data_IF_262972897761
#
_entry.id   IF_262972897761
#
_cell.length_a   1.000
_cell.length_b   1.000
_cell.length_c   1.000
_cell.angle_alpha   90.00
_cell.angle_beta   90.00
_cell.angle_gamma   90.00
#
_symmetry.space_group_name_H-M   'P 1'
#
loop_
_entity.id
_entity.type
_entity.pdbx_description
1 polymer ?
#
# COMPACT_ATOMS: atom_id res chain seq x y z
N UNK A 1 22.01 12.11 -13.38
CA UNK A 1 21.10 11.04 -13.29
C UNK A 1 21.17 9.94 -14.02
N UNK A 2 21.63 9.72 -14.85
CA UNK A 2 22.07 8.29 -15.19
C UNK A 2 22.49 7.06 -14.37
N UNK A 3 23.78 7.52 -14.56
CA UNK A 3 24.79 6.66 -13.71
C UNK A 3 24.34 5.89 -12.54
N UNK A 4 23.54 6.54 -11.51
CA UNK A 4 22.58 6.43 -10.13
C UNK A 4 21.77 4.89 -10.82
N UNK A 5 20.88 5.81 -11.32
CA UNK A 5 19.94 4.00 -11.61
C UNK A 5 20.89 3.23 -12.76
N UNK A 6 22.03 3.10 -13.30
CA UNK A 6 22.60 2.53 -13.49
C UNK A 6 23.41 1.31 -12.89
N UNK A 7 23.54 2.11 -12.03
CA UNK A 7 24.31 1.57 -10.62
C UNK A 7 23.40 0.70 -9.42
N UNK A 8 22.36 0.92 -9.43
CA UNK A 8 21.45 -0.10 -8.87
C UNK A 8 21.20 -1.55 -9.07
N UNK A 9 21.60 -2.21 -7.96
CA UNK A 9 21.50 -3.97 -8.23
C UNK A 9 19.96 -3.99 -8.07
N UNK A 10 20.05 -5.27 -8.96
CA UNK A 10 18.78 -6.48 -8.83
C UNK A 10 18.15 -6.90 -7.09
N UNK A 11 17.13 -6.89 -6.92
CA UNK A 11 16.51 -6.55 -5.78
C UNK A 11 17.34 -8.70 -5.48
N UNK A 12 17.57 -8.98 -4.49
CA UNK A 12 17.76 -10.13 -3.87
C UNK A 12 16.36 -11.12 -3.42
N UNK A 13 15.49 -10.38 -2.96
CA UNK A 13 14.28 -10.91 -2.78
C UNK A 13 13.69 -11.21 -4.15
N UNK A 14 13.74 -10.83 -5.12
CA UNK A 14 13.17 -11.26 -6.71
C UNK A 14 14.01 -12.51 -7.12
N UNK A 15 15.14 -12.58 -6.84
CA UNK A 15 16.57 -14.11 -7.27
C UNK A 15 15.52 -15.07 -6.61
N UNK A 16 15.32 -15.12 -4.96
CA UNK A 16 15.08 -15.65 -4.43
C UNK A 16 13.21 -16.22 -4.85
N UNK A 17 12.28 -15.44 -5.20
CA UNK A 17 11.32 -15.23 -5.87
C UNK A 17 11.38 -16.04 -7.30
N UNK A 18 12.32 -15.92 -7.65
CA UNK A 18 12.22 -16.53 -9.50
C UNK A 18 13.00 -17.79 -9.47
N UNK A 19 13.57 -17.92 -8.54
CA UNK A 19 14.36 -19.47 -7.89
C UNK A 19 13.04 -20.34 -7.33
N UNK A 20 12.34 -20.06 -6.96
CA UNK A 20 10.99 -20.86 -6.02
C UNK A 20 9.73 -20.72 -7.21
N UNK A 21 9.83 -19.70 -7.81
CA UNK A 21 8.34 -19.66 -9.08
C UNK A 21 8.12 -21.02 -9.98
N UNK A 22 7.23 -21.37 -10.17
CA UNK A 22 6.67 -22.49 -10.51
C UNK A 22 7.06 -24.16 -10.07
N UNK A 23 7.46 -23.57 -9.06
CA UNK A 23 7.98 -24.71 -7.99
C UNK A 23 6.94 -25.49 -7.26
N UNK A 24 6.40 -26.49 -6.88
CA UNK A 24 5.31 -26.85 -6.16
C UNK A 24 5.68 -27.30 -4.71
N UNK A 25 7.63 -28.05 -4.75
CA UNK A 25 7.83 -28.16 -3.69
C UNK A 25 8.37 -27.04 -2.49
N UNK A 26 7.92 -26.29 -3.02
CA UNK A 26 8.44 -24.71 -2.49
C UNK A 26 7.38 -23.62 -1.44
N UNK A 27 7.74 -23.99 -0.41
CA UNK A 27 6.21 -22.92 0.47
C UNK A 27 7.01 -21.32 0.38
N UNK A 28 6.35 -20.53 -0.39
CA UNK A 28 6.52 -19.02 -0.77
C UNK A 28 6.34 -18.17 0.77
N UNK A 29 7.76 -17.82 1.04
CA UNK A 29 7.96 -17.01 2.86
C UNK A 29 8.27 -15.41 1.95
N UNK A 30 8.24 -14.88 0.45
CA UNK A 30 9.06 -14.06 0.45
C UNK A 30 8.52 -12.68 -0.15
N UNK A 31 7.15 -12.91 -0.06
CA UNK A 31 6.20 -11.72 -0.25
C UNK A 31 5.88 -10.97 1.11
N UNK A 32 5.79 -9.87 1.16
CA UNK A 32 5.33 -8.84 2.57
C UNK A 32 4.08 -8.68 2.79
N UNK A 33 3.34 -8.75 1.74
CA UNK A 33 2.05 -8.28 1.65
C UNK A 33 1.08 -9.49 2.79
N UNK A 34 -0.02 -8.72 3.13
CA UNK A 34 -1.20 -9.85 3.84
C UNK A 34 -1.42 -11.10 2.66
N UNK A 35 -1.98 -12.06 3.21
CA UNK A 35 -2.67 -13.16 2.34
C UNK A 35 -3.97 -13.08 2.80
N UNK A 36 -4.77 -12.28 3.59
CA UNK A 36 -6.10 -12.08 3.36
C UNK A 36 -6.52 -11.17 2.26
N UNK A 37 -7.76 -11.31 2.03
CA UNK A 37 -8.77 -10.15 0.77
C UNK A 37 -9.23 -9.06 1.43
N UNK A 38 -8.79 -7.71 0.69
CA UNK A 38 -9.10 -6.76 1.73
C UNK A 38 -11.02 -6.96 1.70
N UNK A 39 -11.33 -6.16 3.07
CA UNK A 39 -12.34 -6.33 4.10
C UNK A 39 -13.82 -6.05 2.78
N UNK A 40 -14.85 -6.53 2.96
CA UNK A 40 -15.82 -6.35 1.70
C UNK A 40 -16.74 -4.87 2.15
N UNK A 41 -16.55 -4.32 3.15
CA UNK A 41 -16.76 -3.03 3.38
C UNK A 41 -15.92 -1.82 2.21
N UNK A 42 -14.72 -2.18 2.61
CA UNK A 42 -13.52 -1.37 1.31
C UNK A 42 -13.83 -1.70 -0.02
N UNK A 43 -14.27 -2.56 -0.50
CA UNK A 43 -14.26 -3.39 -1.99
C UNK A 43 -15.76 -2.84 -2.01
N UNK A 44 -17.07 -2.84 -1.54
CA UNK A 44 -18.24 -2.26 -1.83
C UNK A 44 -18.24 -0.47 -1.75
N UNK A 45 -17.16 0.14 -1.20
CA UNK A 45 -16.95 1.44 -1.09
C UNK A 45 -16.24 1.94 -2.49
N UNK A 46 -15.63 1.07 -2.97
CA UNK A 46 -14.43 1.31 -3.96
C UNK A 46 -15.39 1.09 -5.61
N UNK A 47 -16.49 0.04 -5.81
CA UNK A 47 -17.55 0.09 -6.42
C UNK A 47 -18.49 1.15 -6.60
N UNK A 48 -18.95 1.41 -5.41
CA UNK A 48 -19.62 2.86 -5.29
C UNK A 48 -19.03 3.65 -5.78
N UNK A 49 -18.17 4.35 -5.41
CA UNK A 49 -16.86 5.35 -5.82
C UNK A 49 -17.01 5.25 -7.36
N UNK A 50 -16.56 4.13 -8.11
CA UNK A 50 -16.44 4.14 -9.40
C UNK A 50 -18.17 4.05 -9.77
N UNK A 51 -19.45 3.66 -9.58
CA UNK A 51 -20.45 3.80 -10.18
C UNK A 51 -20.70 5.58 -10.25
N UNK A 52 -20.78 5.94 -9.27
CA UNK A 52 -21.01 7.20 -8.95
C UNK A 52 -19.78 8.26 -10.47
N UNK A 53 -18.66 7.85 -10.60
CA UNK A 53 -18.15 8.39 -11.70
C UNK A 53 -16.73 9.32 -11.39
N UNK A 54 -16.35 8.59 -9.88
CA UNK A 54 -15.25 9.57 -8.58
C UNK A 54 -14.09 9.38 -9.79
N UNK A 55 -13.83 9.49 -10.75
CA UNK A 55 -12.75 9.30 -11.92
C UNK A 55 -11.93 10.13 -11.96
N UNK A 56 -11.79 11.56 -11.50
CA UNK A 56 -11.26 12.89 -11.51
C UNK A 56 -10.18 13.35 -10.84
N UNK A 57 -9.20 13.89 -11.57
CA UNK A 57 -8.33 14.66 -10.10
C UNK A 57 -8.93 14.96 -8.59
N UNK A 58 -7.92 14.58 -7.34
CA UNK A 58 -7.81 14.86 -6.84
C UNK A 58 -7.30 16.40 -6.24
N UNK A 59 -7.56 16.95 -5.20
CA UNK A 59 -6.16 17.43 -5.38
C UNK A 59 -4.87 16.87 -4.73
N UNK A 60 -3.76 17.23 -4.86
CA UNK A 60 -2.51 16.82 -4.46
C UNK A 60 -2.06 16.27 -3.70
N UNK A 61 -2.75 16.90 -2.42
CA UNK A 61 -3.14 15.92 -0.74
C UNK A 61 -4.03 14.72 -0.61
N UNK A 62 -4.39 14.62 -1.58
CA UNK A 62 -5.68 13.66 -1.57
C UNK A 62 -6.88 14.28 -0.87
N UNK A 63 -8.02 13.95 -1.06
CA UNK A 63 -9.62 14.06 -0.73
C UNK A 63 -9.41 14.63 0.84
N UNK A 64 -10.50 15.56 1.42
CA UNK A 64 -10.16 16.51 2.48
C UNK A 64 -10.89 15.35 3.82
N UNK A 65 -11.92 14.77 3.19
CA UNK A 65 -12.56 13.60 3.99
C UNK A 65 -11.39 12.77 4.30
N UNK A 66 -10.64 12.25 3.36
CA UNK A 66 -9.65 11.38 3.59
C UNK A 66 -9.05 11.53 4.63
N UNK A 67 -8.25 12.52 4.64
CA UNK A 67 -6.99 12.89 5.23
C UNK A 67 -7.50 13.50 6.52
N UNK A 68 -9.02 13.71 7.06
CA UNK A 68 -9.34 13.31 8.29
C UNK A 68 -9.88 12.49 9.11
N UNK A 69 -10.13 11.85 8.08
CA UNK A 69 -10.40 9.72 8.72
C UNK A 69 -8.98 9.36 8.95
N UNK A 70 -8.05 9.88 8.53
CA UNK A 70 -6.74 9.82 8.84
C UNK A 70 -6.51 10.68 10.10
N UNK A 71 -6.17 11.31 10.37
CA UNK A 71 -5.86 12.06 11.12
C UNK A 71 -6.88 11.55 12.66
N UNK A 72 -8.28 11.62 12.36
CA UNK A 72 -8.73 10.74 13.61
C UNK A 72 -8.19 9.20 13.76
N UNK A 73 -8.27 8.56 12.94
CA UNK A 73 -8.20 7.36 13.06
C UNK A 73 -6.53 7.23 13.92
N UNK A 74 -5.71 8.08 13.68
CA UNK A 74 -3.93 7.94 13.94
C UNK A 74 -4.10 8.81 16.11
N UNK A 75 -4.92 8.98 15.60
CA UNK A 75 -5.01 10.19 17.08
C UNK A 75 -5.27 8.93 18.06
N UNK A 76 -6.60 8.11 17.44
CA UNK A 76 -7.03 7.28 18.56
C UNK A 76 -6.23 6.18 18.35
N UNK A 77 -5.77 5.60 17.84
CA UNK A 77 -4.69 4.93 18.51
C UNK A 77 -3.09 5.28 18.79
N UNK A 78 -3.27 6.61 18.61
CA UNK A 78 -1.65 7.22 19.17
C UNK A 78 -1.52 8.56 19.84
N UNK A 79 -2.61 8.14 21.50
CA UNK A 79 -3.26 9.84 21.68
C UNK A 79 -1.95 10.59 22.08
N UNK A 80 -2.01 11.88 22.20
CA UNK A 80 -1.25 12.43 22.45
C UNK A 80 0.50 12.68 21.73
N UNK A 81 0.52 11.69 20.56
CA UNK A 81 1.80 12.01 19.86
C UNK A 81 1.42 13.09 18.17
N UNK A 82 1.93 14.19 19.19
CA UNK A 82 1.70 14.91 17.87
C UNK A 82 3.02 14.73 16.98
N UNK A 83 3.26 16.00 16.13
CA UNK A 83 3.90 15.51 15.10
C UNK A 83 5.33 15.83 15.61
N UNK A 84 5.92 16.76 16.88
CA UNK A 84 6.98 16.82 17.45
C UNK A 84 7.03 15.18 18.10
N UNK A 85 6.54 14.66 18.19
CA UNK A 85 6.89 13.42 18.44
C UNK A 85 8.00 12.17 18.04
N UNK A 86 7.97 12.15 16.46
CA UNK A 86 8.31 11.46 15.52
C UNK A 86 9.61 12.25 14.74
#
# INVERSE_FOLDING_TARGET
MRALVENLEESRIREVANEGMGREDVLRFWFGESDEVSPEPVRAAAIASLQAGETFYAHNLGLSELREAIAAYTDALHPGRGAGHW
#
